data_IF_547952315002
#
_entry.id   IF_547952315002
#
_cell.length_a   1.000
_cell.length_b   1.000
_cell.length_c   1.000
_cell.angle_alpha   90.00
_cell.angle_beta   90.00
_cell.angle_gamma   90.00
#
_symmetry.space_group_name_H-M   'P 1'
#
loop_
_entity.id
_entity.type
_entity.pdbx_description
1 polymer ?
#
# COMPACT_ATOMS: atom_id res chain seq x y z
N UNK A 1 12.32 -3.97 -12.72
CA UNK A 1 11.17 -4.03 -11.80
C UNK A 1 11.33 -4.27 -10.32
N UNK A 2 11.68 -4.66 -9.60
CA UNK A 2 12.12 -4.92 -8.23
C UNK A 2 12.48 -3.32 -7.97
N UNK A 3 13.83 -3.08 -8.22
CA UNK A 3 14.64 -1.47 -7.79
C UNK A 3 13.58 -0.47 -8.79
N UNK A 4 12.45 -0.14 -9.39
CA UNK A 4 11.26 0.06 -10.33
C UNK A 4 10.62 0.51 -8.80
N UNK A 5 9.62 -0.54 -8.60
CA UNK A 5 8.99 -0.14 -7.56
C UNK A 5 9.55 0.27 -6.10
N UNK A 6 10.93 -0.12 -5.86
CA UNK A 6 10.92 0.40 -4.40
C UNK A 6 11.57 1.71 -5.19
N UNK A 7 12.40 2.39 -6.18
CA UNK A 7 12.34 4.15 -6.36
C UNK A 7 11.37 4.48 -6.31
N UNK A 8 9.86 4.19 -6.61
CA UNK A 8 8.59 4.87 -6.45
C UNK A 8 8.10 4.62 -5.13
N UNK A 9 8.59 4.16 -4.32
CA UNK A 9 8.19 4.27 -2.65
C UNK A 9 9.13 4.93 -2.17
N UNK A 10 10.51 4.81 -2.74
CA UNK A 10 11.52 5.55 -1.70
C UNK A 10 12.11 6.93 -2.87
N UNK A 11 11.64 7.32 -3.87
CA UNK A 11 11.99 8.29 -4.40
C UNK A 11 12.77 9.38 -3.57
N UNK A 12 13.05 9.82 -2.53
CA UNK A 12 13.66 10.75 -1.90
C UNK A 12 14.56 10.04 -0.58
N UNK A 13 14.99 8.76 -0.46
CA UNK A 13 14.97 8.70 1.20
C UNK A 13 16.26 7.94 1.02
N UNK A 14 16.79 7.88 2.05
CA UNK A 14 18.41 7.30 2.50
C UNK A 14 18.90 6.04 1.62
N UNK A 15 18.24 5.49 0.83
CA UNK A 15 18.20 3.89 -0.11
C UNK A 15 18.38 4.07 -1.25
N UNK A 16 19.16 3.69 -2.11
CA UNK A 16 19.41 3.46 -3.39
C UNK A 16 18.76 2.65 -4.52
N UNK A 17 19.24 1.13 -3.63
CA UNK A 17 18.56 0.38 -4.58
C UNK A 17 18.25 -1.17 -3.58
N UNK A 18 17.30 -2.35 -3.77
CA UNK A 18 17.49 -3.05 -2.95
C UNK A 18 18.30 -4.68 -4.34
N UNK A 19 18.96 -5.57 -3.71
CA UNK A 19 19.68 -6.70 -4.54
C UNK A 19 18.95 -7.72 -3.61
N UNK A 20 18.61 -8.80 -4.47
CA UNK A 20 17.80 -9.85 -4.24
C UNK A 20 18.75 -11.41 -5.12
N UNK A 21 19.53 -11.84 -3.83
CA UNK A 21 20.52 -13.03 -4.45
C UNK A 21 19.59 -14.47 -4.78
N UNK A 22 20.62 -15.18 -5.58
CA UNK A 22 20.24 -16.46 -5.63
C UNK A 22 19.96 -17.72 -4.48
N UNK A 23 19.54 -17.13 -3.56
CA UNK A 23 19.66 -18.13 -2.21
C UNK A 23 18.04 -16.85 -1.65
N UNK A 24 17.43 -16.01 -2.07
CA UNK A 24 16.51 -15.18 -2.01
C UNK A 24 16.71 -13.96 -0.79
N UNK A 25 17.83 -14.06 -0.68
CA UNK A 25 18.61 -12.81 0.71
C UNK A 25 18.59 -11.93 0.00
N UNK A 26 17.87 -10.97 0.69
CA UNK A 26 17.95 -9.82 0.41
C UNK A 26 18.83 -8.57 0.87
N UNK A 27 19.51 -7.44 0.12
CA UNK A 27 20.13 -6.24 0.60
C UNK A 27 19.81 -5.42 0.63
N UNK A 28 19.29 -3.79 1.24
CA UNK A 28 18.74 -3.03 0.93
C UNK A 28 20.36 -2.18 0.77
N UNK A 29 20.50 -1.49 0.17
CA UNK A 29 21.80 -0.47 -0.48
C UNK A 29 21.81 0.95 0.35
N UNK A 30 22.22 1.72 1.04
CA UNK A 30 22.28 2.98 1.53
C UNK A 30 22.42 3.86 0.10
N UNK A 31 22.27 5.39 0.21
CA UNK A 31 23.06 6.25 -1.34
C UNK A 31 24.46 6.49 -0.76
N UNK A 32 24.81 6.35 0.13
CA UNK A 32 26.46 5.60 0.44
C UNK A 32 26.73 5.01 0.42
N UNK A 33 26.18 3.66 -0.70
CA UNK A 33 26.53 2.58 -1.04
C UNK A 33 26.71 1.47 0.06
N UNK A 34 26.71 1.81 1.33
CA UNK A 34 26.53 0.99 2.26
C UNK A 34 25.12 -0.43 2.44
N UNK A 35 25.73 -1.50 2.74
CA UNK A 35 24.54 -2.45 2.62
C UNK A 35 24.05 -2.62 3.82
N UNK A 36 22.54 -2.81 4.29
CA UNK A 36 21.72 -2.97 5.19
C UNK A 36 20.86 -3.78 5.21
N UNK A 37 20.84 -4.71 5.92
CA UNK A 37 19.43 -5.72 6.18
C UNK A 37 18.51 -5.47 6.29
N UNK A 38 17.32 -6.14 5.26
CA UNK A 38 16.13 -5.68 5.94
C UNK A 38 15.46 -5.59 7.44
N UNK A 39 16.23 -6.20 8.01
CA UNK A 39 15.80 -6.39 9.66
C UNK A 39 16.55 -5.17 10.65
N UNK A 40 17.23 -4.08 10.19
CA UNK A 40 17.76 -3.44 10.29
C UNK A 40 17.06 -1.77 9.96
N UNK A 41 16.43 -2.33 9.10
CA UNK A 41 14.82 -1.47 8.74
C UNK A 41 14.06 -0.25 9.81
N UNK A 42 13.76 1.24 9.79
CA UNK A 42 12.48 1.46 11.01
C UNK A 42 11.36 0.61 10.56
N UNK A 43 10.75 0.69 11.43
CA UNK A 43 9.26 0.12 11.03
C UNK A 43 8.61 0.46 10.32
N UNK A 44 8.62 1.85 10.40
CA UNK A 44 7.92 2.58 9.02
C UNK A 44 8.74 1.93 7.54
N UNK A 45 9.52 2.30 7.55
CA UNK A 45 10.57 2.11 5.99
C UNK A 45 9.92 0.83 5.89
N UNK A 46 10.69 -0.58 7.03
CA UNK A 46 10.26 -2.03 6.77
C UNK A 46 8.59 -1.87 5.85
N UNK A 47 8.27 -1.67 6.66
CA UNK A 47 6.35 -1.54 6.46
C UNK A 47 6.50 -1.22 4.76
N UNK A 48 6.54 -0.38 4.31
CA UNK A 48 7.05 0.10 2.91
C UNK A 48 7.76 -0.52 1.77
N UNK A 49 9.21 -1.37 2.53
CA UNK A 49 10.13 -1.86 1.84
C UNK A 49 8.90 -3.43 1.54
N UNK A 50 8.38 -3.99 2.40
CA UNK A 50 7.58 -4.81 2.17
C UNK A 50 6.55 -5.11 0.87
N UNK A 51 5.98 -3.55 1.53
CA UNK A 51 4.90 -3.45 0.49
C UNK A 51 5.31 -3.53 -0.93
N UNK A 52 6.27 -2.70 -1.31
CA UNK A 52 7.16 -2.28 -2.51
C UNK A 52 6.97 -3.91 -3.19
N UNK A 53 8.33 -4.83 -2.43
CA UNK A 53 8.27 -5.82 -2.71
C UNK A 53 7.24 -6.60 -3.12
N UNK A 54 6.28 -6.52 -2.06
CA UNK A 54 4.36 -7.90 -2.51
C UNK A 54 3.99 -6.76 -3.92
N UNK A 55 4.05 -6.04 -4.11
CA UNK A 55 3.68 -5.34 -5.24
C UNK A 55 4.32 -5.55 -6.75
N UNK A 56 6.05 -5.80 -6.34
CA UNK A 56 7.07 -6.15 -7.56
C UNK A 56 6.83 -7.58 -7.52
N UNK A 57 6.51 -8.52 -6.80
CA UNK A 57 5.76 -10.21 -7.26
C UNK A 57 4.61 -10.20 -7.63
N UNK A 58 3.79 -9.53 -6.83
CA UNK A 58 2.23 -9.01 -7.64
C UNK A 58 2.39 -8.96 -9.27
N UNK A 59 3.50 -7.66 -9.65
CA UNK A 59 3.71 -7.57 -11.11
C UNK A 59 3.93 -8.65 -11.79
N UNK A 60 5.16 -9.17 -11.28
CA UNK A 60 5.58 -10.63 -12.16
C UNK A 60 4.63 -11.60 -12.27
N UNK A 61 3.77 -11.92 -11.23
CA UNK A 61 2.69 -13.20 -11.12
C UNK A 61 1.51 -12.51 -12.67
N UNK A 62 1.01 -11.03 -12.26
CA UNK A 62 0.23 -10.73 -13.44
C UNK A 62 0.94 -10.44 -14.93
N UNK A 63 2.35 -10.55 -15.54
CA UNK A 63 2.45 -9.67 -16.50
C UNK A 63 2.95 -12.06 -16.65
N UNK A 64 3.52 -12.51 -16.06
CA UNK A 64 3.34 -13.38 -16.58
C UNK A 64 2.18 -14.46 -17.22
N UNK A 65 1.04 -14.31 -17.00
CA UNK A 65 0.37 -14.65 -17.20
C UNK A 65 0.15 -14.51 -18.92
N UNK A 66 0.51 -14.70 -19.48
CA UNK A 66 0.09 -14.71 -20.82
C UNK A 66 -1.57 -14.55 -21.29
N UNK A 67 -1.98 -12.93 -21.21
CA UNK A 67 -2.77 -11.98 -22.37
C UNK A 67 -3.85 -12.49 -22.20
N UNK A 68 -4.63 -13.85 -21.80
CA UNK A 68 -6.18 -14.17 -21.33
C UNK A 68 -6.83 -13.92 -20.04
N UNK A 69 -5.84 -13.68 -18.67
CA UNK A 69 -6.53 -13.34 -17.44
C UNK A 69 -6.78 -11.96 -17.03
N UNK A 70 -7.50 -11.35 -16.94
CA UNK A 70 -7.47 -10.15 -15.91
C UNK A 70 -6.51 -10.17 -15.02
N UNK A 71 -5.23 -9.42 -14.87
CA UNK A 71 -4.62 -9.13 -13.56
C UNK A 71 -5.47 -8.90 -12.20
N UNK A 72 -5.54 -9.74 -11.24
CA UNK A 72 -6.27 -10.26 -10.00
C UNK A 72 -6.45 -8.96 -9.11
N UNK A 73 -7.73 -8.91 -8.32
CA UNK A 73 -7.47 -7.40 -7.81
C UNK A 73 -6.17 -7.41 -6.84
N UNK A 74 -5.70 -6.17 -6.16
CA UNK A 74 -4.71 -6.06 -5.13
C UNK A 74 -5.52 -5.99 -4.06
N UNK A 75 -5.12 -6.48 -2.80
CA UNK A 75 -6.06 -6.58 -1.62
C UNK A 75 -4.89 -6.17 -0.60
N UNK A 76 -5.08 -5.27 0.27
CA UNK A 76 -4.35 -4.54 1.06
C UNK A 76 -5.48 -4.61 2.43
N UNK A 77 -4.70 -5.26 3.28
CA UNK A 77 -5.33 -5.30 4.71
C UNK A 77 -4.36 -4.90 5.93
N UNK A 78 -5.25 -3.28 6.66
CA UNK A 78 -4.48 -2.30 6.98
C UNK A 78 -3.08 -2.31 6.53
N UNK A 79 -2.51 -1.46 5.45
CA UNK A 79 -1.59 -1.20 4.72
C UNK A 79 -0.48 -0.50 5.66
N UNK A 80 -1.34 0.07 6.62
CA UNK A 80 -0.67 1.91 7.02
C UNK A 80 -0.25 1.33 8.82
N UNK A 81 -0.34 -0.40 9.11
CA UNK A 81 0.74 -0.40 10.45
C UNK A 81 1.90 -0.10 10.56
N UNK A 82 2.37 0.35 11.10
CA UNK A 82 3.75 1.36 11.63
C UNK A 82 4.34 2.13 10.40
N UNK A 83 2.86 3.20 9.50
CA UNK A 83 3.11 3.93 9.10
C UNK A 83 2.68 5.22 9.58
N UNK A 84 3.99 6.65 9.12
CA UNK A 84 3.50 7.50 9.69
C UNK A 84 2.92 8.50 8.65
N UNK A 85 2.35 9.37 8.96
CA UNK A 85 1.41 10.56 7.71
C UNK A 85 2.20 11.18 6.48
N UNK A 86 3.48 10.91 6.61
CA UNK A 86 4.33 11.22 5.51
C UNK A 86 4.91 9.66 4.62
N UNK A 87 4.14 8.54 5.52
CA UNK A 87 4.66 7.13 4.75
C UNK A 87 3.66 6.69 4.34
N UNK A 88 2.14 7.19 4.52
CA UNK A 88 0.70 7.27 3.65
C UNK A 88 0.79 7.79 2.60
N UNK A 89 1.32 8.99 2.71
CA UNK A 89 1.21 9.44 1.33
C UNK A 89 2.13 8.38 0.47
N UNK A 90 3.07 7.82 0.56
CA UNK A 90 3.80 7.29 -0.16
C UNK A 90 2.59 6.25 -0.63
N UNK A 91 2.00 5.61 -0.07
CA UNK A 91 1.56 4.31 -0.18
C UNK A 91 0.20 4.25 -1.01
N UNK A 92 -0.30 6.43 -1.13
CA UNK A 92 -1.18 6.41 -2.10
C UNK A 92 -0.14 6.22 -3.59
N UNK A 93 0.62 7.21 -3.60
CA UNK A 93 1.79 7.36 -4.49
C UNK A 93 1.98 5.58 -5.20
N UNK A 94 2.04 4.79 -4.58
CA UNK A 94 2.03 3.27 -4.71
C UNK A 94 0.65 3.14 -5.61
N UNK A 95 -0.57 2.91 -4.72
CA UNK A 95 -1.55 2.63 -5.18
C UNK A 95 -2.16 3.27 -6.62
N UNK A 96 -1.94 4.06 -6.86
CA UNK A 96 -2.23 5.21 -7.88
C UNK A 96 -1.26 4.57 -9.07
N UNK A 97 0.41 4.10 -9.37
CA UNK A 97 1.11 3.42 -9.79
C UNK A 97 1.06 2.05 -10.24
N UNK A 98 0.29 1.45 -9.59
CA UNK A 98 0.05 -0.25 -9.20
C UNK A 98 -0.88 -0.09 -10.50
N UNK A 99 -2.23 1.33 -10.87
CA UNK A 99 -3.16 1.48 -11.30
C UNK A 99 -2.48 1.56 -12.84
N UNK A 100 -1.79 2.21 -12.91
CA UNK A 100 -0.92 2.44 -13.94
C UNK A 100 0.22 1.19 -14.35
N UNK A 101 -0.14 0.03 -13.96
CA UNK A 101 0.63 -0.58 -14.44
C UNK A 101 -0.96 -1.74 -15.05
N UNK A 102 -1.73 -1.08 -14.56
CA UNK A 102 -2.95 -2.64 -14.90
C UNK A 102 -3.72 -2.74 -13.96
N UNK A 103 -3.24 -2.85 -12.80
CA UNK A 103 -4.10 -3.19 -11.70
C UNK A 103 -5.52 -2.26 -11.23
N UNK A 104 -6.65 -3.25 -12.32
CA UNK A 104 -8.22 -2.39 -12.31
C UNK A 104 -8.68 -2.51 -11.20
N UNK A 105 -8.62 -3.10 -10.07
CA UNK A 105 -9.16 -2.77 -8.71
C UNK A 105 -8.02 -3.22 -7.40
N UNK A 106 -8.19 -2.03 -6.77
CA UNK A 106 -7.45 -1.96 -5.79
C UNK A 106 -8.39 -1.99 -4.38
N UNK A 107 -8.56 -3.02 -3.65
CA UNK A 107 -9.56 -2.75 -2.66
C UNK A 107 -8.54 -2.33 -0.97
N UNK A 108 -8.85 -1.71 -0.68
CA UNK A 108 -7.89 -1.24 0.97
C UNK A 108 -8.86 -1.20 1.84
N UNK A 109 -8.29 -2.28 2.98
CA UNK A 109 -9.16 -1.44 4.28
C UNK A 109 -8.25 -1.36 5.04
N UNK A 110 -8.78 -0.23 5.93
CA UNK A 110 -8.20 0.72 6.75
C UNK A 110 -9.42 1.34 7.20
N UNK A 111 -8.63 1.52 8.61
CA UNK A 111 -9.23 3.07 9.20
C UNK A 111 -8.26 4.42 9.41
N UNK A 112 -7.72 4.61 8.66
CA UNK A 112 -6.72 5.87 8.48
C UNK A 112 -7.53 6.83 7.49
N UNK A 113 -7.94 8.22 8.27
CA UNK A 113 -8.18 9.10 7.62
C UNK A 113 -8.00 9.66 6.19
N UNK A 114 -6.89 9.46 6.18
CA UNK A 114 -5.80 10.13 4.43
C UNK A 114 -5.81 9.17 3.33
N UNK A 115 -5.78 7.64 3.80
CA UNK A 115 -6.54 6.53 3.07
C UNK A 115 -8.23 6.75 2.41
N UNK A 116 -8.92 7.15 3.42
CA UNK A 116 -10.48 7.12 3.15
C UNK A 116 -10.94 8.45 2.53
N UNK A 117 -9.92 9.44 2.54
CA UNK A 117 -10.23 10.74 1.79
C UNK A 117 -9.40 10.54 0.13
N UNK A 118 -8.58 9.36 -0.52
CA UNK A 118 -7.68 9.27 -1.30
C UNK A 118 -8.35 8.34 -2.13
N UNK A 119 -9.91 7.50 -1.65
CA UNK A 119 -10.16 6.62 -2.13
C UNK A 119 -11.56 7.32 -3.33
N UNK A 120 -11.34 6.61 -4.55
CA UNK A 120 -12.93 6.48 -5.35
C UNK A 120 -14.09 5.93 -5.29
N UNK A 121 -14.47 4.40 -3.68
CA UNK A 121 -15.28 4.33 -3.70
C UNK A 121 -14.76 4.53 -2.31
N UNK A 122 -15.63 4.27 -1.51
CA UNK A 122 -16.20 4.29 0.14
C UNK A 122 -17.41 3.06 0.66
N UNK A 123 -16.32 2.16 1.54
CA UNK A 123 -17.49 1.27 2.21
C UNK A 123 -16.93 1.40 2.93
N UNK A 124 -17.89 2.01 4.47
CA UNK A 124 -18.03 1.69 5.87
C UNK A 124 -18.36 0.93 6.28
N UNK A 125 -17.81 0.15 7.13
CA UNK A 125 -18.06 -0.71 7.86
C UNK A 125 -17.95 -0.70 9.43
N UNK A 126 -19.87 -1.17 9.74
CA UNK A 126 -19.84 -0.73 11.64
C UNK A 126 -20.00 -1.94 12.30
N UNK A 127 -19.47 -2.51 13.39
CA UNK A 127 -19.92 -3.20 14.16
C UNK A 127 -20.91 -2.75 15.43
N UNK A 128 -22.25 -3.18 15.52
CA UNK A 128 -22.99 -3.25 16.63
C UNK A 128 -22.70 -3.60 17.83
N UNK A 129 -22.18 -3.36 18.74
CA UNK A 129 -21.35 -3.62 20.32
C UNK A 129 -22.33 -4.47 20.81
N UNK A 130 -23.83 -4.45 20.84
CA UNK A 130 -24.82 -4.83 21.55
C UNK A 130 -25.43 -6.05 20.75
N UNK A 131 -25.30 -6.08 19.37
CA UNK A 131 -26.01 -7.21 18.73
C UNK A 131 -24.52 -8.27 18.25
N UNK A 132 -23.73 -7.35 17.73
CA UNK A 132 -22.47 -8.18 18.08
C UNK A 132 -22.73 -8.47 15.83
N UNK A 133 -23.85 -7.47 15.27
CA UNK A 133 -23.96 -7.53 13.74
C UNK A 133 -23.28 -6.70 13.44
N UNK A 134 -22.61 -6.82 11.77
CA UNK A 134 -22.00 -5.78 11.25
C UNK A 134 -22.90 -5.27 10.21
N UNK A 135 -23.06 -3.98 9.79
CA UNK A 135 -23.31 -3.23 8.29
C UNK A 135 -21.86 -2.89 8.15
N UNK A 136 -22.25 -2.90 6.29
CA UNK A 136 -21.72 -2.25 5.36
C UNK A 136 -22.56 -1.17 4.64
N UNK A 137 -22.59 -0.13 4.50
CA UNK A 137 -22.79 1.15 3.74
C UNK A 137 -21.86 1.79 2.94
N UNK A 138 -22.57 1.95 1.65
CA UNK A 138 -21.53 2.48 0.67
C UNK A 138 -21.66 4.18 0.72
N UNK A 139 -21.02 4.92 0.89
CA UNK A 139 -21.07 6.53 1.22
C UNK A 139 -21.41 7.12 -0.40
N UNK A 140 -22.50 8.00 -0.76
CA UNK A 140 -22.82 8.24 -1.59
C UNK A 140 -21.91 9.46 -2.29
N UNK A 141 -21.19 9.98 -1.65
CA UNK A 141 -20.10 11.05 -1.87
C UNK A 141 -19.11 10.95 -0.26
N UNK A 142 -17.78 10.14 -0.69
CA UNK A 142 -17.19 10.27 -0.06
C UNK A 142 -16.24 11.42 1.33
N UNK A 143 -16.27 12.32 0.31
CA UNK A 143 -15.75 13.73 0.49
C UNK A 143 -16.91 14.66 1.93
N UNK A 144 -18.38 14.96 1.67
CA UNK A 144 -19.30 15.23 1.94
C UNK A 144 -19.63 14.19 3.42
N UNK A 145 -19.36 12.90 3.52
CA UNK A 145 -19.42 11.98 4.91
C UNK A 145 -18.13 12.54 5.91
N UNK A 146 -17.25 12.59 5.78
CA UNK A 146 -16.32 13.41 6.16
C UNK A 146 -16.00 14.43 6.76
N UNK A 147 -16.85 15.44 6.25
CA UNK A 147 -16.98 16.64 6.52
C UNK A 147 -18.11 16.51 7.57
N UNK A 148 -18.92 15.88 7.59
CA UNK A 148 -20.55 15.30 8.39
C UNK A 148 -19.97 14.74 10.01
N UNK A 149 -18.61 14.36 9.97
CA UNK A 149 -18.20 13.14 11.14
C UNK A 149 -17.10 14.48 12.34
N UNK A 150 -16.55 15.11 11.48
CA UNK A 150 -15.98 16.10 12.06
C UNK A 150 -16.48 16.94 12.70
N UNK A 151 -17.74 17.28 12.41
CA UNK A 151 -18.62 18.30 13.16
C UNK A 151 -19.19 17.87 14.33
N UNK A 152 -19.36 16.30 14.62
CA UNK A 152 -20.46 15.94 15.67
C UNK A 152 -19.09 15.62 16.58
N UNK A 153 -17.85 16.11 16.80
CA UNK A 153 -17.19 15.27 17.73
C UNK A 153 -17.24 17.12 18.48
#
# INVERSE_FOLDING_TARGET
MLNETFDLVYGNDAYARIELDNEYDLTVYQKDGQPLEPEQLSGGERALFNLSLRCAIYRLLAEGIDGAAPTPPLILDEPTVFLDSGHVGRLVDLVEEMRGFGVRQILIVSHDDELVGAADELITVEKDPTTNRSTATRAADPDLELLGQVADD
#
